data_IF_671661795213
#
_entry.id   IF_671661795213
#
_cell.length_a   1.000
_cell.length_b   1.000
_cell.length_c   1.000
_cell.angle_alpha   90.00
_cell.angle_beta   90.00
_cell.angle_gamma   90.00
#
_symmetry.space_group_name_H-M   'P 1'
#
loop_
_entity.id
_entity.type
_entity.pdbx_description
1 polymer ?
#
# COMPACT_ATOMS: atom_id res chain seq x y z
N UNK A 1 18.31 10.96 6.18
CA UNK A 1 19.36 9.90 5.56
C UNK A 1 18.34 9.71 4.52
N UNK A 2 18.66 9.64 3.29
CA UNK A 2 17.50 8.88 2.21
C UNK A 2 17.35 7.94 2.07
N UNK A 3 16.02 7.13 1.21
CA UNK A 3 16.07 5.76 0.54
C UNK A 3 16.83 5.15 0.27
N UNK A 4 17.54 6.05 -0.85
CA UNK A 4 18.53 5.78 -1.77
C UNK A 4 19.93 5.55 -0.64
N UNK A 5 20.24 6.15 0.05
CA UNK A 5 21.26 6.29 1.02
C UNK A 5 21.15 4.65 1.73
N UNK A 6 20.64 3.96 2.33
CA UNK A 6 19.95 3.59 2.99
C UNK A 6 20.42 1.89 2.19
N UNK A 7 19.76 2.00 0.83
CA UNK A 7 19.32 0.71 0.10
C UNK A 7 21.42 1.14 -0.61
N UNK A 8 22.07 1.91 -0.90
CA UNK A 8 23.11 1.88 -0.98
C UNK A 8 24.63 1.33 -0.08
N UNK A 9 24.06 1.38 1.10
CA UNK A 9 25.01 1.24 2.35
C UNK A 9 25.43 -0.74 2.09
N UNK A 10 26.63 -0.58 2.51
CA UNK A 10 27.44 -1.88 2.10
C UNK A 10 26.91 -3.04 2.94
N UNK A 11 26.35 -2.94 4.09
CA UNK A 11 25.76 -4.04 4.91
C UNK A 11 24.17 -3.85 4.98
N UNK A 12 23.44 -3.40 4.51
CA UNK A 12 22.24 -3.50 3.57
C UNK A 12 22.45 -4.31 2.56
N UNK A 13 23.45 -4.01 1.53
CA UNK A 13 23.71 -4.93 0.23
C UNK A 13 23.41 -5.96 0.64
N UNK A 14 24.86 -6.73 1.99
CA UNK A 14 25.29 -7.70 2.09
C UNK A 14 24.11 -8.62 2.87
N UNK A 15 23.05 -7.93 3.39
CA UNK A 15 21.94 -8.35 4.33
C UNK A 15 20.89 -9.07 2.82
N UNK A 16 20.93 -8.25 2.15
CA UNK A 16 20.03 -8.25 1.03
C UNK A 16 20.27 -8.94 -0.22
N UNK A 17 21.49 -9.47 -0.09
CA UNK A 17 22.11 -10.57 -1.57
C UNK A 17 21.60 -11.69 -1.84
N UNK A 18 20.16 -11.83 -2.03
CA UNK A 18 19.44 -12.88 -2.08
C UNK A 18 19.03 -13.10 -3.69
N UNK A 19 19.78 -14.19 -3.76
CA UNK A 19 19.42 -14.49 -5.35
C UNK A 19 20.40 -13.77 -6.02
N UNK A 20 21.80 -13.92 -6.07
CA UNK A 20 22.80 -12.92 -6.70
C UNK A 20 21.86 -11.39 -6.71
N UNK A 21 21.82 -11.02 -6.02
CA UNK A 21 21.35 -9.22 -5.87
C UNK A 21 19.83 -9.36 -6.84
N UNK A 22 19.30 -10.18 -6.92
CA UNK A 22 18.09 -9.94 -8.19
C UNK A 22 17.00 -9.23 -7.32
N UNK A 23 16.67 -10.00 -5.94
CA UNK A 23 15.78 -9.46 -4.95
C UNK A 23 16.10 -7.91 -4.54
N UNK A 24 17.55 -7.75 -4.24
CA UNK A 24 17.48 -6.06 -3.44
C UNK A 24 17.51 -5.14 -4.83
N UNK A 25 17.92 -5.76 -6.55
CA UNK A 25 17.52 -4.94 -7.87
C UNK A 25 16.36 -4.73 -7.68
N UNK A 26 15.66 -5.82 -7.74
CA UNK A 26 14.28 -5.52 -7.98
C UNK A 26 13.03 -4.86 -6.85
N UNK A 27 13.58 -4.66 -5.64
CA UNK A 27 13.39 -3.90 -4.56
C UNK A 27 13.42 -2.47 -4.55
N UNK A 28 14.41 -2.30 -5.08
CA UNK A 28 15.48 -0.99 -5.55
C UNK A 28 15.00 -0.29 -6.92
N UNK A 29 14.43 -0.79 -7.63
CA UNK A 29 13.52 -0.59 -8.92
C UNK A 29 12.24 0.01 -8.29
N UNK A 30 11.60 -1.38 -8.00
CA UNK A 30 10.06 -1.01 -7.46
C UNK A 30 9.63 0.39 -6.56
N UNK A 31 11.31 0.29 -5.75
CA UNK A 31 11.17 1.79 -4.95
C UNK A 31 11.59 3.07 -5.39
N UNK A 32 12.33 3.29 -6.19
CA UNK A 32 12.78 4.40 -7.37
C UNK A 32 11.33 4.50 -8.14
N UNK A 33 10.67 3.85 -8.82
CA UNK A 33 10.17 3.65 -9.99
C UNK A 33 8.38 3.75 -10.07
N UNK A 34 8.36 2.54 -8.84
CA UNK A 34 6.67 2.60 -8.94
C UNK A 34 5.88 2.41 -7.62
N UNK A 35 6.75 2.73 -6.09
CA UNK A 35 6.22 3.31 -4.82
C UNK A 35 6.43 4.28 -4.40
N UNK A 36 5.20 4.84 -4.09
CA UNK A 36 5.18 6.04 -3.43
C UNK A 36 6.41 6.24 -2.09
N UNK A 37 7.05 7.68 -1.82
CA UNK A 37 7.86 7.52 -0.85
C UNK A 37 7.02 7.51 0.21
N UNK A 38 5.55 8.03 0.94
CA UNK A 38 5.30 7.82 1.69
C UNK A 38 4.38 6.52 1.29
N UNK A 39 4.62 5.81 2.11
CA UNK A 39 3.67 4.27 1.94
C UNK A 39 2.25 4.42 2.44
N UNK A 40 1.58 5.08 2.81
CA UNK A 40 0.32 5.27 2.97
C UNK A 40 -0.32 6.65 3.37
N UNK A 41 -1.54 7.16 2.84
CA UNK A 41 -1.75 8.05 3.13
C UNK A 41 -1.53 9.08 4.72
N UNK A 42 -1.23 10.13 4.43
CA UNK A 42 -0.99 10.63 5.66
C UNK A 42 -2.56 11.28 6.97
N UNK A 43 -3.41 11.26 6.23
CA UNK A 43 -4.42 11.86 6.98
C UNK A 43 -5.04 10.72 7.92
N UNK A 44 -5.79 11.34 9.46
CA UNK A 44 -6.23 10.36 9.97
C UNK A 44 -6.86 8.93 10.24
N UNK A 45 -7.74 9.17 9.03
CA UNK A 45 -8.86 8.68 8.65
C UNK A 45 -8.18 7.57 8.21
N UNK A 46 -6.69 7.40 7.40
CA UNK A 46 -6.05 5.84 6.72
C UNK A 46 -6.82 4.82 7.36
N UNK A 47 -6.17 4.89 8.58
CA UNK A 47 -6.68 3.32 9.17
C UNK A 47 -7.64 2.78 9.33
N UNK A 48 -8.87 3.09 9.13
CA UNK A 48 -10.27 2.64 8.82
C UNK A 48 -10.95 2.81 7.76
N UNK A 49 -10.24 3.40 6.32
CA UNK A 49 -10.07 3.33 4.90
C UNK A 49 -9.46 2.20 4.67
N UNK A 50 -8.18 2.12 4.96
CA UNK A 50 -7.32 0.76 5.22
C UNK A 50 -8.36 -0.47 5.14
N UNK A 51 -8.58 -0.85 6.23
CA UNK A 51 -9.58 -1.65 7.01
C UNK A 51 -10.93 -2.28 6.47
N UNK A 52 -11.64 -1.02 5.74
CA UNK A 52 -12.33 -1.05 5.01
C UNK A 52 -12.05 -2.01 3.47
N UNK A 53 -11.35 -1.24 2.49
CA UNK A 53 -10.86 -1.76 1.63
C UNK A 53 -10.26 -3.16 1.60
N UNK A 54 -9.91 -3.91 2.94
CA UNK A 54 -9.03 -4.50 3.02
C UNK A 54 -10.05 -5.91 3.58
N UNK A 55 -11.11 -5.49 4.09
CA UNK A 55 -12.19 -6.58 4.65
C UNK A 55 -12.86 -7.14 3.00
N UNK A 56 -13.06 -5.87 2.24
CA UNK A 56 -13.84 -6.72 0.97
C UNK A 56 -12.70 -7.09 0.35
N UNK A 57 -11.42 -7.18 -0.10
CA UNK A 57 -10.40 -7.49 -0.61
C UNK A 57 -10.27 -9.15 0.07
N UNK A 58 -10.64 -9.60 1.34
CA UNK A 58 -10.78 -10.61 1.68
C UNK A 58 -12.24 -11.40 1.28
N UNK A 59 -13.05 -10.97 1.69
CA UNK A 59 -14.59 -11.40 0.89
C UNK A 59 -14.53 -11.72 -1.00
N UNK A 60 -13.48 -10.86 -1.60
CA UNK A 60 -13.27 -11.46 -3.01
C UNK A 60 -12.54 -13.04 -2.48
N UNK A 61 -11.40 -12.53 -2.15
CA UNK A 61 -10.54 -13.65 -2.41
C UNK A 61 -11.17 -14.98 -1.94
N UNK A 62 -12.33 -15.22 -0.63
CA UNK A 62 -13.23 -16.12 -0.18
C UNK A 62 -14.47 -16.23 -1.24
N UNK A 63 -14.32 -15.49 -2.33
CA UNK A 63 -15.27 -15.49 -3.09
C UNK A 63 -16.96 -15.88 -2.48
N UNK A 64 -17.11 -14.85 -1.57
CA UNK A 64 -18.45 -14.34 -1.31
C UNK A 64 -19.14 -13.29 -1.89
N UNK A 65 -17.82 -12.09 -2.36
CA UNK A 65 -18.67 -11.40 -3.44
C UNK A 65 -17.66 -11.39 -4.32
N UNK A 66 -18.47 -10.97 -5.55
CA UNK A 66 -17.44 -10.38 -7.10
C UNK A 66 -16.77 -9.09 -6.69
N UNK A 67 -15.15 -9.36 -7.06
CA UNK A 67 -14.68 -8.16 -7.35
C UNK A 67 -15.20 -6.54 -7.08
N UNK A 68 -16.36 -6.64 -8.66
CA UNK A 68 -16.47 -5.12 -9.01
C UNK A 68 -17.60 -4.79 -7.90
N UNK A 69 -18.91 -5.54 -7.32
CA UNK A 69 -19.32 -5.33 -6.04
C UNK A 69 -18.70 -5.18 -5.10
N UNK A 70 -17.49 -5.58 -4.49
CA UNK A 70 -16.95 -5.14 -3.72
C UNK A 70 -16.42 -4.03 -3.25
N UNK A 71 -15.75 -3.35 -4.69
CA UNK A 71 -14.45 -2.30 -5.13
C UNK A 71 -16.19 -1.36 -5.02
N UNK A 72 -17.50 -1.49 -5.39
CA UNK A 72 -18.16 -0.46 -5.17
C UNK A 72 -18.87 -0.18 -3.96
N UNK A 73 -19.41 -1.17 -3.13
CA UNK A 73 -18.96 -1.30 -1.11
C UNK A 73 -18.67 -0.34 -1.00
N UNK A 74 -16.88 -0.91 -1.23
CA UNK A 74 -15.93 -0.63 -0.27
C UNK A 74 -15.69 1.28 -0.65
N UNK A 75 -15.91 1.81 -2.37
CA UNK A 75 -16.00 3.43 -2.29
C UNK A 75 -16.99 4.02 -1.80
N UNK A 76 -18.56 3.18 -1.87
CA UNK A 76 -19.43 4.39 -0.91
C UNK A 76 -18.89 4.31 0.52
N UNK A 77 -18.43 3.41 1.34
CA UNK A 77 -18.19 3.25 2.99
C UNK A 77 -16.98 4.35 2.98
N UNK A 78 -15.97 4.08 2.04
CA UNK A 78 -14.68 4.91 2.28
C UNK A 78 -14.88 7.00 1.69
N UNK A 79 -16.16 6.60 1.05
CA UNK A 79 -16.40 8.22 0.48
C UNK A 79 -17.46 8.74 1.94
N UNK A 80 -18.43 7.63 2.54
CA UNK A 80 -18.91 8.18 3.95
C UNK A 80 -17.90 8.67 4.73
N UNK A 81 -16.88 8.19 5.38
CA UNK A 81 -15.73 8.17 6.26
C UNK A 81 -14.94 9.91 5.58
N UNK A 82 -14.38 9.95 4.34
CA UNK A 82 -13.86 11.15 4.15
C UNK A 82 -15.24 12.11 3.90
N UNK A 83 -16.93 12.28 3.86
CA UNK A 83 -17.31 12.86 3.85
C UNK A 83 -17.63 13.53 5.27
N UNK A 84 -17.83 12.21 6.22
CA UNK A 84 -17.59 12.67 8.05
C UNK A 84 -17.09 13.83 8.12
N UNK A 85 -15.08 13.47 7.56
CA UNK A 85 -13.93 13.86 8.20
C UNK A 85 -14.25 15.45 7.37
N UNK A 86 -14.94 15.48 6.48
CA UNK A 86 -15.16 17.19 5.73
C UNK A 86 -14.16 17.17 4.69
N UNK A 87 -13.96 15.99 4.19
CA UNK A 87 -12.84 16.65 2.81
C UNK A 87 -13.44 16.24 1.57
N UNK A 88 -14.82 15.66 0.83
CA UNK A 88 -15.58 15.89 0.55
C UNK A 88 -17.47 16.23 0.97
N UNK A 89 -17.91 16.78 -0.20
CA UNK A 89 -19.45 17.27 0.25
C UNK A 89 -20.86 16.06 -0.38
#
# INVERSE_FOLDING_TARGET
MSREAVYNNADFIEKNDVGDGAWLNAMRDSLANYAMPQYRPLNPEWPEVADIVSNYISDVFAKQISAEEAMEIANEEVAEVYREAGYIS
#
